data_IF_044670150798
#
_entry.id   IF_044670150798
#
_cell.length_a   1.000
_cell.length_b   1.000
_cell.length_c   1.000
_cell.angle_alpha   90.00
_cell.angle_beta   90.00
_cell.angle_gamma   90.00
#
_symmetry.space_group_name_H-M   'P 1'
#
loop_
_entity.id
_entity.type
_entity.pdbx_description
1 polymer ?
#
# COMPACT_ATOMS: atom_id res chain seq x y z
N UNK A 1 -20.90 1.66 -2.40
CA UNK A 1 -20.00 0.62 -2.15
C UNK A 1 -18.58 1.38 -2.21
N UNK A 2 -17.43 1.76 -1.74
CA UNK A 2 -16.11 2.15 -2.20
C UNK A 2 -16.12 1.40 -3.46
N UNK A 3 -15.16 1.96 -4.19
CA UNK A 3 -14.42 1.46 -5.51
C UNK A 3 -13.40 1.41 -5.20
N UNK A 4 -12.09 0.75 -6.13
CA UNK A 4 -10.77 1.02 -6.01
C UNK A 4 -10.56 2.40 -6.23
N UNK A 5 -11.60 2.92 -7.56
CA UNK A 5 -10.84 4.70 -7.85
C UNK A 5 -11.43 5.61 -6.68
N UNK A 6 -12.60 4.92 -6.37
CA UNK A 6 -13.14 6.18 -5.36
C UNK A 6 -11.99 6.57 -3.94
N UNK A 7 -11.44 4.98 -3.88
CA UNK A 7 -10.33 5.05 -2.56
C UNK A 7 -9.21 5.70 -3.00
N UNK A 8 -8.66 5.69 -4.20
CA UNK A 8 -7.78 6.64 -4.55
C UNK A 8 -7.49 8.30 -4.77
N UNK A 9 -8.67 8.13 -5.53
CA UNK A 9 -9.59 9.89 -5.07
C UNK A 9 -9.48 10.21 -3.91
N UNK A 10 -10.03 10.11 -3.11
CA UNK A 10 -10.50 10.16 -1.43
C UNK A 10 -9.01 10.24 -0.93
N UNK A 11 -7.30 9.44 -1.33
CA UNK A 11 -6.51 10.43 -0.38
C UNK A 11 -6.05 11.57 -0.19
N UNK A 12 -5.36 11.84 0.30
CA UNK A 12 -4.80 13.38 0.74
C UNK A 12 -3.41 13.60 -0.40
N UNK A 13 -3.26 14.18 -0.88
CA UNK A 13 -2.50 14.59 -1.87
C UNK A 13 -0.70 15.16 -1.19
N UNK A 14 0.29 14.18 -0.90
CA UNK A 14 1.33 14.97 0.29
C UNK A 14 3.04 14.72 -1.16
N UNK A 15 2.91 16.10 -1.18
CA UNK A 15 4.22 16.46 -1.98
C UNK A 15 5.46 16.07 -0.62
N UNK A 16 6.37 15.54 -1.41
CA UNK A 16 7.68 15.78 -1.34
C UNK A 16 9.21 15.43 -1.22
N UNK A 17 10.41 16.07 -1.42
CA UNK A 17 11.36 15.80 -1.58
C UNK A 17 12.00 14.17 -0.97
N UNK A 18 11.16 13.71 -0.06
CA UNK A 18 11.83 12.47 0.61
C UNK A 18 12.51 11.51 0.04
N UNK A 19 13.16 10.61 0.42
CA UNK A 19 13.32 9.27 -0.28
C UNK A 19 12.38 8.31 0.34
N UNK A 20 12.13 6.92 -0.19
CA UNK A 20 10.95 6.19 0.26
C UNK A 20 11.52 5.54 1.47
N UNK A 21 13.09 5.64 1.90
CA UNK A 21 13.47 4.93 3.10
C UNK A 21 12.60 6.74 4.26
N UNK A 22 13.16 7.53 3.93
CA UNK A 22 12.71 9.07 5.05
C UNK A 22 11.42 8.97 4.79
N UNK A 23 10.53 9.08 3.78
CA UNK A 23 8.76 8.88 4.27
C UNK A 23 8.72 7.59 5.25
N UNK A 24 9.11 6.79 5.14
CA UNK A 24 8.79 5.60 5.86
C UNK A 24 9.59 5.78 7.90
N UNK A 25 10.48 6.49 7.97
CA UNK A 25 10.91 6.94 9.24
C UNK A 25 10.05 8.12 9.90
N UNK A 26 9.59 8.87 8.59
CA UNK A 26 8.75 10.37 9.33
C UNK A 26 7.63 10.46 9.23
N UNK A 27 7.10 9.92 8.24
CA UNK A 27 5.54 9.48 8.00
C UNK A 27 5.14 8.60 8.75
N UNK A 28 3.88 8.73 9.73
CA UNK A 28 3.67 7.70 10.22
C UNK A 28 2.40 6.73 9.25
N UNK A 29 2.59 5.38 9.73
CA UNK A 29 2.51 4.54 8.42
C UNK A 29 0.55 4.92 8.23
N UNK A 30 -0.30 5.34 9.08
CA UNK A 30 -1.44 5.51 8.71
C UNK A 30 -1.80 6.51 8.15
N UNK A 31 -0.60 7.86 8.22
CA UNK A 31 -1.15 9.12 7.51
C UNK A 31 -0.80 8.63 5.54
N UNK A 32 0.35 7.68 5.57
CA UNK A 32 0.93 7.18 4.30
C UNK A 32 -0.11 6.24 3.56
N UNK A 33 -0.76 5.52 3.98
CA UNK A 33 -2.33 4.76 3.45
C UNK A 33 -3.52 5.58 3.31
N UNK A 34 -3.24 6.84 3.90
CA UNK A 34 -4.53 7.65 3.63
C UNK A 34 -3.80 8.70 2.59
N UNK A 35 -2.28 8.75 1.80
CA UNK A 35 -1.88 9.80 1.21
C UNK A 35 -1.66 9.41 -0.13
N UNK A 36 -1.44 10.24 -1.25
CA UNK A 36 -1.27 10.15 -2.61
C UNK A 36 0.47 10.31 -2.85
N UNK A 37 1.24 9.85 -2.95
CA UNK A 37 2.90 10.44 -2.72
C UNK A 37 3.19 9.72 -3.92
N UNK A 38 4.67 10.23 -4.44
CA UNK A 38 5.54 9.69 -4.80
C UNK A 38 6.63 10.08 -4.27
N UNK A 39 8.01 9.23 -3.87
CA UNK A 39 9.23 9.60 -3.19
C UNK A 39 9.72 10.63 -4.06
N UNK A 40 10.31 11.65 -3.72
CA UNK A 40 11.19 12.33 -4.26
C UNK A 40 10.43 13.55 -5.80
N UNK A 41 9.44 13.55 -5.25
CA UNK A 41 8.31 14.22 -5.83
C UNK A 41 7.33 15.66 -5.28
N UNK A 42 7.99 16.81 -5.18
CA UNK A 42 7.30 17.90 -4.75
C UNK A 42 6.29 18.61 -5.25
N UNK A 43 6.05 18.25 -6.83
CA UNK A 43 4.81 18.94 -7.35
C UNK A 43 3.58 18.34 -6.84
N UNK A 44 3.04 19.26 -6.16
CA UNK A 44 1.28 18.63 -5.94
C UNK A 44 0.37 18.41 -7.42
N UNK A 45 0.74 19.34 -8.43
CA UNK A 45 -0.09 19.36 -10.06
C UNK A 45 0.35 18.12 -10.26
N UNK A 46 1.27 17.86 -10.17
CA UNK A 46 1.88 16.39 -11.04
C UNK A 46 0.95 15.32 -9.94
N UNK A 47 1.09 15.16 -8.44
CA UNK A 47 0.46 14.08 -7.76
C UNK A 47 -1.07 14.42 -7.80
N UNK A 48 -1.50 15.21 -8.05
CA UNK A 48 -3.10 15.44 -8.37
C UNK A 48 -3.28 14.61 -9.45
N UNK A 49 -2.53 14.76 -11.20
CA UNK A 49 -2.80 14.44 -11.87
C UNK A 49 -2.83 12.99 -11.60
N UNK A 50 -1.34 12.75 -11.58
CA UNK A 50 -1.08 10.78 -10.81
C UNK A 50 -2.32 10.15 -10.43
N UNK A 51 -2.78 10.81 -9.38
CA UNK A 51 -3.56 10.17 -8.43
C UNK A 51 -5.37 10.24 -9.09
N UNK A 52 -5.44 11.49 -10.31
CA UNK A 52 -6.50 10.90 -11.21
C UNK A 52 -6.09 9.56 -12.46
N UNK A 53 -4.77 9.36 -12.89
CA UNK A 53 -4.36 8.63 -13.42
C UNK A 53 -4.42 7.27 -13.47
N UNK A 54 -4.09 7.09 -11.84
CA UNK A 54 -4.36 5.91 -11.62
C UNK A 54 -5.72 5.08 -10.67
N UNK A 55 -5.68 6.35 -10.76
CA UNK A 55 -8.07 5.77 -10.52
C UNK A 55 -8.63 5.91 -11.65
N UNK A 56 -8.30 6.14 -13.09
CA UNK A 56 -8.30 5.74 -13.97
C UNK A 56 -8.33 4.13 -14.66
N UNK A 57 -7.11 4.06 -14.36
CA UNK A 57 -6.59 3.07 -14.40
C UNK A 57 -7.42 1.73 -13.51
N UNK A 58 -7.29 2.11 -12.05
CA UNK A 58 -7.67 1.59 -11.29
C UNK A 58 -9.61 1.14 -11.76
N UNK A 59 -10.44 1.82 -11.97
CA UNK A 59 -11.43 1.64 -12.76
C UNK A 59 -11.69 0.68 -13.92
N UNK A 60 -10.44 0.19 -14.64
CA UNK A 60 -10.45 -0.37 -16.45
C UNK A 60 -10.85 0.32 -17.02
N UNK A 61 -10.94 2.51 -16.98
CA UNK A 61 -11.37 2.73 -18.07
C UNK A 61 -10.12 3.26 -19.25
N UNK A 62 -8.65 3.06 -18.55
CA UNK A 62 -7.74 3.18 -19.11
C UNK A 62 -7.48 1.83 -18.63
N UNK A 63 -5.92 1.01 -20.18
CA UNK A 63 -4.85 0.11 -19.62
C UNK A 63 -3.32 0.94 -18.89
N UNK A 64 -2.85 -0.31 -18.72
CA UNK A 64 -1.97 0.37 -17.84
C UNK A 64 -0.61 0.83 -18.86
N UNK A 65 -0.51 0.68 -19.97
CA UNK A 65 0.28 1.44 -20.97
C UNK A 65 0.07 2.32 -20.91
N UNK A 66 -1.54 3.11 -21.12
CA UNK A 66 -2.34 4.46 -21.48
C UNK A 66 -1.67 5.28 -20.12
N UNK A 67 -1.92 4.67 -18.81
CA UNK A 67 -1.74 5.36 -17.80
C UNK A 67 -0.35 5.68 -17.08
N UNK A 68 0.49 4.46 -18.19
CA UNK A 68 2.16 5.09 -18.28
C UNK A 68 2.54 6.49 -19.14
N UNK A 69 1.78 6.40 -19.82
CA UNK A 69 1.71 7.13 -21.20
C UNK A 69 1.77 8.50 -20.77
N UNK A 70 0.66 8.58 -20.00
CA UNK A 70 -0.09 9.72 -19.52
C UNK A 70 0.59 10.43 -18.06
N UNK A 71 1.28 9.42 -17.34
CA UNK A 71 1.68 10.20 -16.58
C UNK A 71 3.97 10.29 -16.47
N UNK A 72 3.95 10.03 -17.89
CA UNK A 72 5.38 10.32 -18.28
C UNK A 72 5.15 11.53 -19.29
N UNK A 73 4.31 11.67 -19.85
CA UNK A 73 3.55 13.19 -20.35
C UNK A 73 3.43 14.27 -19.44
N UNK A 74 3.01 13.97 -18.20
CA UNK A 74 2.50 15.20 -17.22
C UNK A 74 3.83 14.95 -16.45
N UNK A 75 4.80 13.84 -15.63
CA UNK A 75 6.39 14.84 -15.57
C UNK A 75 7.31 15.70 -16.50
N UNK A 76 6.90 15.18 -17.82
CA UNK A 76 7.64 16.01 -19.19
C UNK A 76 6.83 17.28 -19.17
N UNK A 77 5.54 18.08 -18.54
CA UNK A 77 4.92 19.06 -18.63
C UNK A 77 5.37 19.68 -17.89
N UNK A 78 5.88 19.16 -16.41
CA UNK A 78 6.07 19.57 -15.09
C UNK A 78 7.68 19.81 -14.81
N UNK A 79 8.31 19.68 -16.39
CA UNK A 79 9.46 19.82 -16.15
C UNK A 79 11.02 19.19 -16.02
N UNK A 80 10.02 18.17 -15.46
CA UNK A 80 11.34 16.30 -15.12
C UNK A 80 12.04 16.67 -16.31
N UNK A 81 13.35 17.01 -16.31
CA UNK A 81 14.08 16.68 -17.39
C UNK A 81 15.14 15.29 -16.66
N UNK A 82 15.26 14.33 -17.28
CA UNK A 82 16.28 12.46 -16.84
C UNK A 82 17.06 13.35 -15.57
N UNK A 83 16.67 12.28 -14.87
CA UNK A 83 17.82 11.71 -13.96
C UNK A 83 18.77 12.58 -12.83
N UNK A 84 17.78 11.75 -11.63
CA UNK A 84 17.89 11.27 -10.29
C UNK A 84 18.07 9.64 -10.85
N UNK A 85 19.27 9.34 -10.83
CA UNK A 85 19.66 7.95 -10.60
C UNK A 85 20.31 7.39 -12.07
N UNK A 86 20.11 6.09 -12.48
CA UNK A 86 21.06 5.42 -13.72
C UNK A 86 19.19 5.75 -14.49
N UNK A 87 19.58 6.04 -15.86
CA UNK A 87 18.32 6.12 -16.24
C UNK A 87 17.59 4.87 -16.85
N UNK A 88 16.18 4.66 -16.59
CA UNK A 88 15.60 3.59 -16.94
C UNK A 88 15.66 2.64 -15.26
N UNK A 89 15.84 3.05 -14.25
CA UNK A 89 15.99 2.43 -13.44
C UNK A 89 15.01 3.02 -12.66
N UNK A 90 14.83 2.44 -10.95
CA UNK A 90 13.30 2.41 -10.35
C UNK A 90 13.44 3.91 -9.47
N UNK A 91 14.90 4.93 -9.42
CA UNK A 91 14.74 5.95 -9.09
C UNK A 91 14.84 6.97 -9.94
N UNK A 92 14.56 6.65 -11.42
CA UNK A 92 14.56 7.79 -12.59
C UNK A 92 12.87 7.88 -11.99
N UNK A 93 12.21 8.70 -12.00
CA UNK A 93 10.74 9.07 -11.57
C UNK A 93 9.75 9.23 -13.14
N UNK A 94 10.60 8.80 -14.60
CA UNK A 94 10.26 9.33 -15.81
C UNK A 94 10.37 7.56 -16.24
N UNK A 95 11.06 6.38 -15.45
CA UNK A 95 11.23 5.08 -15.96
C UNK A 95 10.04 4.05 -16.30
N UNK A 96 9.86 3.48 -16.87
CA UNK A 96 8.90 2.37 -16.94
C UNK A 96 8.61 1.94 -15.70
N UNK A 97 9.50 1.27 -14.38
CA UNK A 97 9.45 0.44 -13.87
C UNK A 97 8.85 1.31 -12.49
N UNK A 98 9.60 2.61 -12.29
CA UNK A 98 8.69 3.39 -11.79
C UNK A 98 7.48 3.74 -12.07
N UNK A 99 6.39 4.04 -12.84
CA UNK A 99 5.82 4.60 -13.19
C UNK A 99 4.55 3.31 -13.22
N UNK A 100 4.94 1.94 -13.38
CA UNK A 100 4.33 0.94 -13.36
C UNK A 100 4.05 0.71 -11.84
N UNK A 101 5.52 0.79 -10.56
CA UNK A 101 5.26 0.86 -9.46
C UNK A 101 4.33 1.69 -9.23
N UNK A 102 3.69 3.01 -9.13
CA UNK A 102 2.96 4.01 -8.82
C UNK A 102 1.39 3.16 -8.73
N UNK A 103 1.43 3.33 -10.60
CA UNK A 103 -0.12 2.32 -10.74
C UNK A 103 -0.20 1.22 -10.16
N UNK A 104 0.87 -0.08 -10.04
CA UNK A 104 0.12 -1.27 -9.70
C UNK A 104 0.07 -1.00 -8.04
N UNK A 105 0.80 -0.32 -7.22
CA UNK A 105 0.96 -0.19 -5.89
C UNK A 105 -0.80 0.58 -5.40
N UNK A 106 -0.74 1.33 -6.26
CA UNK A 106 -2.10 2.41 -5.64
C UNK A 106 -2.88 1.65 -5.92
N UNK A 107 -3.72 1.14 -7.25
CA UNK A 107 -4.55 0.15 -7.73
C UNK A 107 -4.66 -1.12 -6.70
N UNK A 108 -3.46 -1.81 -6.43
CA UNK A 108 -3.23 -3.20 -5.83
C UNK A 108 -3.85 -2.89 -4.10
N UNK A 109 -3.57 -1.31 -3.62
CA UNK A 109 -3.70 -0.75 -2.10
C UNK A 109 -5.28 -0.14 -2.24
N UNK A 110 -5.80 -0.14 -3.11
CA UNK A 110 -7.33 0.11 -3.26
C UNK A 110 -8.01 -0.59 -3.24
N UNK A 111 -7.81 -1.89 -3.89
CA UNK A 111 -8.32 -2.64 -4.20
C UNK A 111 -8.43 -3.41 -2.84
N UNK A 112 -7.70 -3.71 -2.26
CA UNK A 112 -7.37 -4.41 -0.76
C UNK A 112 -8.60 -3.35 0.15
N UNK A 113 -8.82 -2.19 0.32
CA UNK A 113 -9.12 -1.40 1.06
C UNK A 113 -10.98 -1.12 0.21
N UNK A 114 -10.94 -1.10 -0.89
CA UNK A 114 -12.45 -1.72 -1.29
C UNK A 114 -12.79 -3.24 -0.75
N UNK A 115 -12.25 -4.30 -0.91
CA UNK A 115 -12.26 -5.48 -0.59
C UNK A 115 -13.02 -5.26 1.26
N UNK A 116 -11.88 -4.67 2.27
CA UNK A 116 -12.55 -4.73 3.33
C UNK A 116 -13.40 -3.85 3.60
N UNK A 117 -13.77 -2.72 2.90
CA UNK A 117 -14.96 -1.89 3.34
C UNK A 117 -16.07 -2.57 2.48
N UNK A 118 -15.94 -3.04 2.25
CA UNK A 118 -17.12 -4.09 1.28
C UNK A 118 -17.80 -5.17 2.14
N UNK A 119 -17.22 -5.58 2.95
CA UNK A 119 -16.93 -7.05 4.17
C UNK A 119 -18.33 -6.58 4.78
N UNK A 120 -20.08 -7.75 4.69
CA UNK A 120 -20.60 -7.54 5.39
C UNK A 120 -20.58 -8.57 6.54
N UNK A 121 -21.42 -8.95 7.73
CA UNK A 121 -21.55 -9.04 8.63
C UNK A 121 -21.69 -11.01 7.97
N UNK A 122 -22.48 -10.99 7.02
CA UNK A 122 -22.81 -12.80 6.66
C UNK A 122 -21.08 -12.75 6.22
N UNK A 123 -20.81 -12.10 5.38
CA UNK A 123 -19.30 -12.24 4.63
C UNK A 123 -18.56 -12.42 5.75
N UNK A 124 -18.41 -12.19 7.07
CA UNK A 124 -17.19 -12.36 7.91
C UNK A 124 -17.57 -13.26 8.61
N UNK A 125 -18.84 -13.82 8.97
CA UNK A 125 -19.37 -15.38 8.91
C UNK A 125 -19.34 -16.07 8.22
N UNK A 126 -19.23 -16.08 7.10
CA UNK A 126 -18.67 -17.03 5.90
C UNK A 126 -17.57 -17.76 5.71
N UNK A 127 -17.10 -16.49 5.43
CA UNK A 127 -15.45 -16.48 5.44
C UNK A 127 -14.80 -15.77 6.57
N UNK A 128 -14.54 -15.94 7.37
CA UNK A 128 -13.62 -15.56 9.00
C UNK A 128 -12.36 -15.22 8.65
N UNK A 129 -11.54 -15.64 7.56
CA UNK A 129 -10.00 -15.68 7.66
C UNK A 129 -10.03 -15.52 6.10
N UNK A 130 -8.50 -15.13 5.79
CA UNK A 130 -7.49 -14.67 4.47
C UNK A 130 -6.44 -15.68 4.59
N UNK A 131 -6.35 -16.29 3.36
CA UNK A 131 -5.31 -17.20 2.98
C UNK A 131 -3.72 -16.25 1.89
N UNK A 132 -3.10 -15.78 2.99
CA UNK A 132 -1.79 -15.31 1.83
C UNK A 132 -1.52 -15.96 0.93
N UNK A 133 -1.61 -15.28 -0.58
CA UNK A 133 -0.82 -16.37 -1.51
C UNK A 133 0.11 -15.75 -2.20
N UNK A 134 0.37 -16.09 -3.13
CA UNK A 134 1.38 -15.53 -4.43
C UNK A 134 0.57 -15.40 -5.47
N UNK A 135 0.35 -14.08 -5.81
CA UNK A 135 -0.60 -14.15 -6.60
C UNK A 135 -0.09 -14.23 -8.43
N UNK A 136 0.93 -13.21 -8.38
CA UNK A 136 1.88 -12.78 -9.30
C UNK A 136 3.83 -13.29 -9.38
N UNK A 137 3.68 -14.10 -10.34
CA UNK A 137 5.41 -14.12 -10.60
C UNK A 137 6.38 -13.14 -10.42
N UNK A 138 7.65 -13.55 -9.95
CA UNK A 138 8.60 -12.84 -9.61
C UNK A 138 10.03 -13.38 -10.08
N UNK A 139 10.80 -12.29 -10.68
CA UNK A 139 12.10 -12.97 -10.89
C UNK A 139 12.86 -13.35 -9.38
N UNK A 140 12.54 -12.64 -8.50
CA UNK A 140 12.98 -12.80 -7.41
C UNK A 140 12.37 -12.87 -6.12
N UNK A 141 12.02 -13.55 -6.17
CA UNK A 141 10.27 -13.78 -5.30
C UNK A 141 11.18 -13.35 -3.85
N UNK A 142 10.48 -12.77 -3.03
CA UNK A 142 10.93 -12.78 -1.59
C UNK A 142 9.93 -14.16 -0.85
N UNK A 143 11.19 -14.55 0.37
CA UNK A 143 10.77 -15.38 1.62
C UNK A 143 9.75 -15.07 2.28
N UNK A 144 8.01 -15.44 1.89
CA UNK A 144 7.19 -14.78 2.74
C UNK A 144 6.93 -15.60 3.99
N UNK A 145 7.01 -16.71 3.68
CA UNK A 145 7.23 -17.93 4.82
C UNK A 145 7.71 -17.44 6.31
N UNK A 146 9.41 -16.95 5.86
CA UNK A 146 10.15 -16.07 6.98
C UNK A 146 9.19 -15.28 7.11
N UNK A 147 8.92 -14.20 6.63
CA UNK A 147 7.99 -12.62 6.93
C UNK A 147 7.18 -13.20 8.13
N UNK A 148 6.12 -13.90 7.47
CA UNK A 148 5.03 -14.22 8.17
C UNK A 148 5.59 -15.06 9.84
N UNK A 149 6.47 -15.92 9.55
CA UNK A 149 7.19 -16.31 11.27
C UNK A 149 7.70 -15.70 11.83
N UNK A 150 8.09 -14.49 11.06
CA UNK A 150 8.91 -13.36 12.25
C UNK A 150 7.48 -12.30 12.32
N UNK A 151 6.76 -12.24 12.14
CA UNK A 151 5.08 -11.26 12.05
C UNK A 151 4.57 -11.96 12.66
N UNK A 152 4.27 -13.20 13.07
CA UNK A 152 3.48 -14.23 14.11
C UNK A 152 4.54 -14.13 15.29
N UNK A 153 5.66 -14.33 15.29
CA UNK A 153 5.71 -14.24 16.53
C UNK A 153 6.11 -12.42 17.24
N UNK A 154 6.05 -11.80 16.80
CA UNK A 154 5.79 -10.31 17.24
C UNK A 154 4.48 -9.83 17.98
N UNK A 155 3.86 -10.90 17.46
CA UNK A 155 1.82 -10.69 18.07
C UNK A 155 1.79 -12.18 18.42
N UNK A 156 0.70 -12.24 19.45
CA UNK A 156 0.40 -13.44 19.68
C UNK A 156 -0.52 -13.97 18.73
N UNK A 157 0.13 -14.39 18.09
CA UNK A 157 -0.75 -14.94 16.75
C UNK A 157 -1.03 -16.09 16.72
N UNK A 158 -3.12 -15.91 16.46
CA UNK A 158 -4.06 -17.05 16.68
C UNK A 158 -4.15 -17.87 15.60
N UNK A 159 -3.13 -18.68 14.63
CA UNK A 159 -3.24 -18.86 13.13
C UNK A 159 -2.86 -20.47 12.69
N UNK A 160 -2.64 -20.39 11.83
CA UNK A 160 -1.96 -22.45 11.75
C UNK A 160 -1.12 -21.48 10.54
N UNK A 161 0.16 -22.37 10.31
CA UNK A 161 0.91 -22.73 9.86
C UNK A 161 1.11 -23.83 9.24
N UNK A 162 0.22 -24.59 8.31
CA UNK A 162 0.22 -25.91 8.15
C UNK A 162 0.83 -26.05 6.57
N UNK A 163 1.85 -26.92 6.55
CA UNK A 163 2.35 -27.21 5.00
C UNK A 163 2.80 -26.27 3.76
N UNK A 164 3.38 -25.02 4.74
CA UNK A 164 3.52 -23.41 4.22
C UNK A 164 2.31 -22.40 3.88
N UNK A 165 1.11 -23.03 4.43
CA UNK A 165 -0.46 -22.38 4.15
C UNK A 165 0.04 -20.83 5.32
N UNK A 166 -0.12 -20.18 5.19
CA UNK A 166 -0.23 -18.41 5.59
C UNK A 166 -1.78 -18.18 6.06
N UNK A 167 -2.63 -18.59 6.77
CA UNK A 167 -3.88 -18.65 6.85
C UNK A 167 -4.30 -17.90 8.41
N UNK A 168 -4.70 -16.56 8.59
CA UNK A 168 -5.01 -15.74 9.44
C UNK A 168 -6.83 -15.17 9.50
N UNK A 169 -7.27 -15.39 10.94
CA UNK A 169 -8.62 -14.57 10.79
C UNK A 169 -8.33 -12.80 10.16
N UNK A 170 -9.70 -12.52 9.66
CA UNK A 170 -9.33 -11.30 9.13
C UNK A 170 -9.13 -9.85 10.08
N UNK A 171 -9.42 -9.98 11.39
CA UNK A 171 -9.08 -9.21 12.47
C UNK A 171 -8.06 -9.57 13.39
N UNK A 172 -6.93 -10.41 12.52
CA UNK A 172 -5.32 -10.75 13.20
C UNK A 172 -4.68 -9.28 13.33
N UNK A 173 -3.92 -9.34 14.22
CA UNK A 173 -2.85 -8.41 14.42
C UNK A 173 -1.89 -8.95 13.22
N UNK A 174 -1.57 -9.58 12.56
CA UNK A 174 -0.11 -10.61 11.94
C UNK A 174 -0.63 -9.49 10.72
N UNK A 175 -1.74 -9.40 9.97
CA UNK A 175 -1.77 -8.80 9.02
C UNK A 175 -1.03 -7.27 8.89
N UNK A 176 -1.27 -6.57 10.46
CA UNK A 176 -0.42 -5.22 10.50
C UNK A 176 1.19 -5.61 10.61
N UNK A 177 1.09 -6.20 11.27
CA UNK A 177 2.76 -6.90 11.33
C UNK A 177 3.48 -7.27 10.14
N UNK A 178 3.11 -7.81 9.45
CA UNK A 178 3.52 -8.23 8.14
C UNK A 178 3.90 -6.85 7.77
N UNK A 179 2.92 -5.88 7.55
CA UNK A 179 2.80 -4.65 6.70
C UNK A 179 3.70 -3.61 7.29
N UNK A 180 3.76 -3.18 8.51
CA UNK A 180 4.90 -3.00 9.51
C UNK A 180 6.31 -3.23 8.99
N UNK A 181 6.56 -4.67 9.17
CA UNK A 181 7.93 -5.18 8.61
C UNK A 181 8.11 -5.13 10.09
N UNK A 182 8.45 -6.42 10.52
CA UNK A 182 9.13 -6.59 11.79
C UNK A 182 10.84 -7.03 11.25
N UNK A 183 11.54 -6.45 11.69
CA UNK A 183 13.05 -6.59 11.41
C UNK A 183 13.30 -5.98 10.04
N UNK A 184 13.73 -5.02 9.82
CA UNK A 184 14.89 -4.35 8.50
C UNK A 184 14.37 -4.78 7.30
N UNK A 185 12.96 -5.05 6.78
CA UNK A 185 12.48 -5.53 5.63
C UNK A 185 11.86 -3.52 4.85
N UNK A 186 13.21 -3.07 4.58
CA UNK A 186 12.80 -1.87 3.81
C UNK A 186 11.82 -1.60 2.73
N UNK A 187 11.12 -2.62 2.31
CA UNK A 187 10.29 -3.05 1.34
C UNK A 187 8.57 -2.62 1.53
N UNK A 188 8.65 -2.43 2.99
CA UNK A 188 6.98 -2.39 3.70
C UNK A 188 6.64 -1.56 2.95
N UNK A 189 4.88 -1.54 2.94
CA UNK A 189 4.23 -0.20 3.00
C UNK A 189 3.73 0.62 4.07
N UNK A 190 3.80 -0.39 5.24
CA UNK A 190 3.13 -0.36 6.71
C UNK A 190 1.55 -0.25 6.53
N UNK A 191 0.89 -0.95 5.67
CA UNK A 191 -0.14 -1.41 5.35
C UNK A 191 -0.86 -2.62 6.45
N UNK A 192 -1.75 -2.75 6.78
CA UNK A 192 -2.92 -4.29 6.71
C UNK A 192 -3.09 -4.84 6.17
N UNK A 193 -2.53 -4.50 4.90
CA UNK A 193 -3.33 -5.43 3.80
C UNK A 193 -2.56 -5.41 2.48
N UNK A 194 -2.53 -6.35 1.27
CA UNK A 194 -2.01 -6.22 0.26
C UNK A 194 -2.05 -5.23 -0.48
N UNK A 195 -0.82 -4.74 -1.04
CA UNK A 195 0.30 -5.15 -0.82
C UNK A 195 1.36 -4.60 0.33
N UNK A 196 1.61 -5.92 1.11
CA UNK A 196 2.08 -5.40 2.17
C UNK A 196 3.74 -5.18 2.22
N UNK A 197 4.61 -5.08 0.96
CA UNK A 197 5.40 -4.60 0.45
C UNK A 197 5.27 -4.40 -1.01
N UNK A 198 5.99 -3.13 -1.79
CA UNK A 198 6.26 -2.72 -3.08
C UNK A 198 6.71 -3.70 -3.78
N UNK A 199 5.83 -4.27 -4.87
CA UNK A 199 5.91 -5.16 -5.78
C UNK A 199 5.81 -6.96 -4.98
N UNK A 200 5.13 -7.03 -4.31
CA UNK A 200 5.14 -8.18 -3.74
C UNK A 200 4.88 -9.35 -4.25
N UNK A 201 3.53 -8.55 -5.18
CA UNK A 201 3.08 -10.16 -5.87
C UNK A 201 2.19 -10.89 -4.99
N UNK A 202 1.94 -10.48 -3.53
CA UNK A 202 1.03 -11.33 -3.00
C UNK A 202 -0.25 -10.62 -2.55
N UNK A 203 -1.29 -11.67 -2.36
CA UNK A 203 -2.61 -10.92 -2.25
C UNK A 203 -3.73 -12.16 -1.05
N UNK A 204 -4.48 -11.70 -0.94
CA UNK A 204 -5.19 -12.68 -0.57
C UNK A 204 -6.59 -13.64 -1.42
N UNK A 205 -6.95 -14.49 -0.34
CA UNK A 205 -7.62 -15.35 -0.39
C UNK A 205 -8.42 -15.42 0.85
N UNK A 206 -9.86 -15.94 -0.01
CA UNK A 206 -11.29 -16.12 1.46
C UNK A 206 -10.81 -17.43 1.41
N UNK A 207 -11.17 -17.54 2.90
CA UNK A 207 -11.44 -18.86 3.48
C UNK A 207 -12.44 -19.24 4.23
N UNK A 208 -12.92 -20.29 3.98
CA UNK A 208 -14.94 -20.39 4.27
C UNK A 208 -14.37 -20.77 5.89
N UNK A 209 -16.07 -20.84 6.32
CA UNK A 209 -15.77 -21.43 8.03
C UNK A 209 -15.50 -22.54 7.72
N UNK A 210 -15.61 -23.80 7.53
CA UNK A 210 -15.34 -24.92 7.36
C UNK A 210 -14.32 -24.97 7.42
N UNK A 211 -13.50 -25.16 6.42
CA UNK A 211 -12.02 -24.98 6.06
C UNK A 211 -11.23 -24.55 8.01
N UNK A 212 -11.92 -23.04 8.40
CA UNK A 212 -11.43 -22.47 9.62
C UNK A 212 -11.53 -23.80 10.43
N UNK A 213 -12.80 -23.99 10.74
CA UNK A 213 -13.11 -24.87 12.08
C UNK A 213 -11.98 -26.21 11.65
N UNK A 214 -12.17 -26.59 10.20
CA UNK A 214 -10.77 -27.92 10.78
C UNK A 214 -9.33 -27.32 10.78
N UNK A 215 -9.35 -26.34 10.62
CA UNK A 215 -7.57 -25.17 10.67
C UNK A 215 -7.51 -25.28 12.26
N UNK A 216 -8.55 -25.30 12.35
CA UNK A 216 -8.89 -25.14 14.63
C UNK A 216 -8.85 -23.19 14.53
N UNK A 217 -8.96 -22.32 13.70
CA UNK A 217 -9.10 -20.85 13.63
C UNK A 217 -10.21 -20.61 14.32
N UNK A 218 -11.55 -21.14 14.28
CA UNK A 218 -12.49 -20.69 15.20
C UNK A 218 -13.62 -22.01 15.64
N UNK A 219 -13.80 -21.39 16.60
CA UNK A 219 -14.30 -23.05 17.50
C UNK A 219 -15.98 -22.64 16.75
N UNK A 220 -16.70 -24.00 16.66
CA UNK A 220 -18.14 -24.35 15.58
C UNK A 220 -19.26 -22.90 16.46
N UNK A 221 -19.35 -22.53 17.68
CA UNK A 221 -19.87 -21.14 17.90
C UNK A 221 -19.63 -20.14 17.80
N UNK A 222 -18.72 -19.66 16.73
CA UNK A 222 -17.31 -18.68 16.30
C UNK A 222 -18.45 -17.56 16.86
N UNK A 223 -17.26 -16.29 17.48
CA UNK A 223 -17.49 -15.18 17.49
C UNK A 223 -17.24 -14.87 15.94
N UNK A 224 -18.30 -13.81 15.20
CA UNK A 224 -18.01 -12.87 13.87
C UNK A 224 -16.75 -12.41 13.53
N UNK A 225 -16.42 -12.59 12.59
CA UNK A 225 -15.02 -12.24 12.17
C UNK A 225 -14.76 -10.36 12.41
N UNK A 226 -13.65 -9.90 12.58
CA UNK A 226 -13.53 -8.31 12.02
C UNK A 226 -12.85 -8.22 11.54
N UNK A 227 -12.96 -6.81 10.62
CA UNK A 227 -12.45 -6.30 9.96
C UNK A 227 -11.13 -5.68 10.32
N UNK A 228 -9.96 -5.45 9.57
CA UNK A 228 -9.09 -4.90 9.83
C UNK A 228 -9.07 -3.43 9.85
N UNK A 229 -8.44 -3.01 10.75
CA UNK A 229 -8.49 -1.32 11.42
C UNK A 229 -7.62 -0.71 10.00
N UNK A 230 -8.34 -0.19 9.19
CA UNK A 230 -7.52 0.80 8.28
C UNK A 230 -7.17 2.21 8.96
N UNK A 231 -7.74 2.54 9.90
CA UNK A 231 -7.01 3.97 10.38
C UNK A 231 -7.64 4.90 10.34
N UNK A 232 -7.48 6.01 10.50
CA UNK A 232 -7.82 7.51 10.51
C UNK A 232 -8.81 7.16 8.94
N UNK A 233 -9.66 8.07 8.45
CA UNK A 233 -10.63 8.21 7.04
C UNK A 233 -9.87 9.17 6.49
N UNK A 234 -9.80 8.98 5.27
CA UNK A 234 -9.06 10.22 4.03
C UNK A 234 -9.14 11.51 4.86
N UNK A 235 -10.49 11.93 5.11
CA UNK A 235 -11.08 13.67 5.07
C UNK A 235 -10.38 13.99 6.38
N UNK A 236 -9.74 13.06 7.62
CA UNK A 236 -9.19 13.33 8.78
C UNK A 236 -7.46 13.48 8.29
N UNK A 237 -7.16 12.44 7.58
CA UNK A 237 -5.40 12.58 6.97
C UNK A 237 -6.06 14.14 6.26
N UNK A 238 -6.84 14.50 5.43
CA UNK A 238 -6.55 15.73 4.82
C UNK A 238 -6.62 16.99 5.99
N UNK A 239 -7.42 16.63 7.10
CA UNK A 239 -7.42 17.99 7.50
C UNK A 239 -6.22 17.82 8.82
N UNK A 240 -5.83 16.77 9.08
CA UNK A 240 -4.44 16.83 9.58
C UNK A 240 -3.09 17.14 9.01
N UNK A 241 -3.38 17.26 7.84
CA UNK A 241 -1.94 17.47 6.88
C UNK A 241 -2.43 19.16 6.60
N UNK A 242 -3.65 19.77 6.55
CA UNK A 242 -4.16 21.28 6.56
C UNK A 242 -3.65 21.81 7.63
N UNK A 243 -3.70 20.97 8.92
CA UNK A 243 -3.66 21.81 10.16
C UNK A 243 -2.19 21.75 10.39
N UNK A 244 -1.33 21.09 9.91
CA UNK A 244 -0.04 20.98 9.63
C UNK A 244 0.86 22.06 9.29
N UNK A 245 0.26 23.37 9.37
CA UNK A 245 0.86 24.71 9.48
C UNK A 245 1.96 24.83 8.13
N UNK A 246 1.90 26.35 8.07
CA UNK A 246 3.81 26.85 7.00
C UNK A 246 4.84 26.19 7.49
N UNK A 247 5.05 25.37 8.91
CA UNK A 247 6.45 24.73 9.12
C UNK A 247 6.13 23.73 8.97
N UNK A 248 5.36 22.79 8.65
CA UNK A 248 5.34 21.17 7.61
C UNK A 248 5.35 21.54 6.49
N UNK A 249 4.98 22.43 5.86
CA UNK A 249 5.37 22.80 4.54
C UNK A 249 6.63 23.43 4.11
N UNK A 250 7.19 24.17 5.08
CA UNK A 250 8.15 24.54 4.46
C UNK A 250 9.41 23.51 5.36
N UNK A 251 9.47 22.66 6.30
CA UNK A 251 10.29 21.48 6.29
C UNK A 251 9.62 20.22 5.00
N UNK A 252 8.96 20.32 4.34
CA UNK A 252 8.48 19.06 3.19
C UNK A 252 9.56 20.10 2.17
N UNK A 253 9.50 21.22 2.20
CA UNK A 253 10.40 22.53 1.16
C UNK A 253 11.51 22.01 1.22
N UNK A 254 12.15 22.32 2.14
CA UNK A 254 13.42 22.17 2.70
C UNK A 254 13.81 21.26 2.85
N UNK A 255 12.98 19.39 3.16
CA UNK A 255 13.88 18.30 2.76
C UNK A 255 13.88 18.43 1.04
N UNK A 256 12.71 19.00 -0.13
CA UNK A 256 12.97 18.83 -0.75
C UNK A 256 14.28 19.63 -1.85
N UNK A 257 14.59 20.76 -1.29
CA UNK A 257 15.86 21.31 -1.59
C UNK A 257 17.57 20.61 -1.18
N UNK A 258 17.28 19.48 0.23
CA UNK A 258 18.53 18.84 0.31
C UNK A 258 19.48 18.00 -0.75
N UNK A 259 18.33 17.53 -1.66
CA UNK A 259 18.58 17.09 -2.65
C UNK A 259 19.19 17.69 -3.85
N UNK A 260 19.48 18.75 -4.19
CA UNK A 260 20.36 19.71 -5.07
C UNK A 260 21.57 20.13 -4.47
N UNK A 261 22.26 19.60 -3.14
CA UNK A 261 23.53 19.96 -2.82
C UNK A 261 24.22 18.97 -2.39
N UNK A 262 24.65 17.93 -2.87
CA UNK A 262 26.08 17.03 -2.96
C UNK A 262 25.94 17.03 -3.89
N UNK A 263 27.30 17.71 -4.74
CA UNK A 263 28.26 17.56 -6.13
C UNK A 263 29.28 16.53 -5.19
#
# INVERSE_FOLDING_TARGET
>A
MPTPASEILAKAILPTGLSSADIRETVPAEIRRRSFFSARTAEAEYLEEARRVCAEAASGRIGSSKARELLARSLRRWGYKDAYGAPGAIDDLGSEERLNLIIDTQRDMAHSVALIDSQTDANLDAFPAWRLERMGRRRDPRNWAERWAQAAAAVNWEGVARNGEMVALKGSPIWEALGAGVQDYRDTLGNPYPPFAFNSGMDWTSVDRDECEALGLVPGEAKRGKRPDLGPLPADVKRALERLGPDYKRKLEEWAHFGEGVE
#
